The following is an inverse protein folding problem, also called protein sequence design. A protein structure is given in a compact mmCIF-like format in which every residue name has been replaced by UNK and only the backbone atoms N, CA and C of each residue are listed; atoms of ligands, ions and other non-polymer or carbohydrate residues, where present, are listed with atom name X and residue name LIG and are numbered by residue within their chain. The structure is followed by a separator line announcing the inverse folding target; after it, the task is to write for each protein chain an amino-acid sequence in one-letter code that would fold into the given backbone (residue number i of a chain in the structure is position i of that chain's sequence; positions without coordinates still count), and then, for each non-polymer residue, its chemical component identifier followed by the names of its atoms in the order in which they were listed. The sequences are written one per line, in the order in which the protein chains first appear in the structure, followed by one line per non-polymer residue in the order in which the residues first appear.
data_IF_616652426388
#
_entry.id   IF_616652426388
#
_cell.length_a   1.000
_cell.length_b   1.000
_cell.length_c   1.000
_cell.angle_alpha   90.00
_cell.angle_beta   90.00
_cell.angle_gamma   90.00
#
_symmetry.space_group_name_H-M   'P 1'
#
loop_
_entity.id
_entity.type
_entity.pdbx_description
1 polymer ?
#
# COMPACT_ATOMS: atom_id res chain seq x y z
N UNK A 1 15.82 10.93 -23.08
CA UNK A 1 14.63 10.08 -23.24
C UNK A 1 14.64 8.97 -23.85
N UNK A 2 14.60 8.06 -23.37
CA UNK A 2 13.55 7.73 -21.76
C UNK A 2 14.05 7.18 -20.77
N UNK A 3 13.82 8.19 -20.06
CA UNK A 3 13.98 7.71 -18.46
C UNK A 3 12.60 7.74 -17.66
N UNK A 4 11.95 6.39 -17.21
CA UNK A 4 11.07 6.50 -16.84
C UNK A 4 10.30 4.74 -16.35
N UNK A 5 11.80 4.18 -15.61
CA UNK A 5 11.13 3.01 -15.15
C UNK A 5 10.56 2.60 -14.07
N UNK A 6 8.87 2.59 -14.22
CA UNK A 6 7.90 2.23 -13.57
C UNK A 6 8.98 1.54 -12.11
N UNK A 7 9.18 1.75 -11.74
CA UNK A 7 9.76 1.64 -10.30
C UNK A 7 8.87 0.56 -9.82
N UNK A 8 8.78 -0.70 -9.95
CA UNK A 8 8.83 -2.05 -9.57
C UNK A 8 10.35 -2.15 -8.58
N UNK A 9 10.17 -1.57 -7.56
CA UNK A 9 11.31 -1.35 -6.87
C UNK A 9 11.45 -3.13 -6.35
N UNK A 10 12.61 -3.13 -6.57
CA UNK A 10 13.29 -4.90 -6.88
C UNK A 10 13.20 -5.63 -5.65
N UNK A 11 11.65 -6.37 -4.91
CA UNK A 11 12.12 -6.74 -3.53
C UNK A 11 12.61 -8.05 -4.37
N UNK A 12 13.50 -8.56 -3.20
CA UNK A 12 13.72 -10.03 -3.07
C UNK A 12 12.75 -10.84 -3.52
N UNK A 13 13.00 -12.10 -3.91
CA UNK A 13 12.10 -13.27 -4.01
C UNK A 13 11.83 -13.97 -2.54
N UNK A 14 10.21 -14.09 -2.38
CA UNK A 14 9.76 -13.98 -0.84
C UNK A 14 9.08 -12.71 0.00
N UNK A 15 9.86 -11.66 -0.33
CA UNK A 15 9.28 -10.34 0.14
C UNK A 15 7.99 -10.58 0.34
N UNK A 16 7.37 -10.03 1.17
CA UNK A 16 5.46 -10.14 1.15
C UNK A 16 5.28 -8.99 2.06
N UNK A 17 4.18 -8.35 1.91
CA UNK A 17 3.50 -7.43 2.51
C UNK A 17 2.80 -8.12 4.07
N UNK A 18 3.31 -8.23 5.34
CA UNK A 18 2.84 -8.83 6.42
C UNK A 18 3.06 -8.17 7.56
N UNK A 19 2.90 -6.91 7.83
CA UNK A 19 2.56 -5.99 9.08
C UNK A 19 1.67 -7.05 10.12
N UNK A 20 2.44 -6.56 11.15
CA UNK A 20 1.58 -6.63 12.19
C UNK A 20 0.66 -5.35 12.79
N UNK A 21 0.05 -5.81 13.38
CA UNK A 21 -1.16 -4.81 14.18
C UNK A 21 -1.06 -3.20 14.19
N UNK A 22 0.17 -3.53 15.12
CA UNK A 22 0.79 -1.85 15.11
C UNK A 22 1.18 -1.23 14.24
N UNK A 23 1.92 -2.28 13.53
CA UNK A 23 2.71 -1.51 12.43
C UNK A 23 1.59 -1.17 11.02
N UNK A 24 0.19 -1.76 11.28
CA UNK A 24 -0.73 -0.95 10.49
C UNK A 24 -1.08 0.22 11.17
N UNK A 25 -1.79 0.26 12.16
CA UNK A 25 -2.16 1.09 13.24
C UNK A 25 -1.04 2.71 12.70
N UNK A 26 0.10 2.40 13.27
CA UNK A 26 0.94 3.46 13.21
C UNK A 26 1.80 4.01 11.77
N UNK A 27 1.84 2.82 10.93
CA UNK A 27 2.50 2.94 9.89
C UNK A 27 1.52 3.62 8.17
N UNK A 28 0.09 3.06 8.66
CA UNK A 28 -0.31 2.66 7.38
C UNK A 28 -1.76 3.93 7.90
N UNK A 29 -2.51 3.63 8.68
CA UNK A 29 -3.49 4.16 9.13
C UNK A 29 -3.52 5.54 9.25
N UNK A 30 -2.21 5.40 10.58
CA UNK A 30 -1.96 7.28 10.99
C UNK A 30 -2.05 7.93 9.91
N UNK A 31 -0.68 7.34 9.63
CA UNK A 31 -0.12 7.96 8.01
C UNK A 31 -0.99 8.54 6.76
N UNK A 32 -2.22 7.66 6.41
CA UNK A 32 -3.02 8.18 5.33
C UNK A 32 -4.00 9.46 5.84
N UNK A 33 -3.97 9.64 7.30
CA UNK A 33 -4.69 10.93 7.76
C UNK A 33 -3.79 12.04 8.26
N UNK A 34 -2.56 11.55 7.55
CA UNK A 34 -1.26 12.66 7.81
C UNK A 34 -0.21 12.64 6.48
N UNK A 35 -0.51 12.92 4.85
CA UNK A 35 0.05 12.62 4.10
C UNK A 35 1.26 13.16 3.85
N UNK A 36 1.89 14.36 4.75
CA UNK A 36 2.80 14.68 4.78
C UNK A 36 4.28 13.63 4.49
N UNK A 37 4.07 12.44 5.06
CA UNK A 37 5.74 11.83 5.34
C UNK A 37 5.69 10.24 4.88
N UNK A 38 5.10 9.60 4.05
CA UNK A 38 5.74 9.01 3.11
C UNK A 38 5.69 8.42 2.04
N UNK A 39 5.94 8.09 0.83
CA UNK A 39 5.55 8.09 -0.33
C UNK A 39 5.59 5.90 -0.18
N UNK A 40 5.86 5.50 0.46
CA UNK A 40 5.60 3.94 0.64
C UNK A 40 4.44 3.84 1.19
N UNK A 41 2.83 4.54 1.25
CA UNK A 41 1.99 4.08 1.22
C UNK A 41 0.78 3.76 0.28
N UNK A 42 1.15 3.40 -0.99
CA UNK A 42 0.75 3.50 -2.47
C UNK A 42 0.69 1.83 -2.90
N UNK A 43 1.24 0.79 -1.44
CA UNK A 43 0.57 -0.22 -2.01
C UNK A 43 -1.18 -0.52 -1.49
N UNK A 44 -1.48 0.36 -0.22
CA UNK A 44 -2.75 0.20 -0.15
C UNK A 44 -3.83 0.69 -0.91
N UNK A 45 -5.04 0.48 -1.53
CA UNK A 45 -5.33 1.02 -2.62
C UNK A 45 -6.78 1.86 -1.44
N UNK A 46 -7.50 2.90 -2.37
CA UNK A 46 -8.43 3.69 -1.99
C UNK A 46 -9.15 3.27 -2.28
N UNK A 47 -10.45 2.27 -1.63
CA UNK A 47 -11.78 1.89 -1.87
C UNK A 47 -12.75 1.71 -1.33
N UNK A 48 -13.84 2.71 -1.75
CA UNK A 48 -15.18 2.01 -0.80
C UNK A 48 -15.49 1.00 -0.85
N UNK A 49 -15.31 -0.36 0.33
CA UNK A 49 -15.28 -1.83 0.41
C UNK A 49 -16.60 -2.00 0.18
N UNK A 50 -17.74 -1.11 0.66
CA UNK A 50 -19.06 -1.50 1.06
C UNK A 50 -19.77 -1.78 -0.03
N UNK A 51 -19.65 -0.91 -1.22
CA UNK A 51 -19.93 -1.03 -2.52
C UNK A 51 -19.81 -2.25 -3.53
N UNK A 52 -19.28 -3.07 -3.19
CA UNK A 52 -18.79 -4.11 -4.01
C UNK A 52 -18.85 -5.68 -3.42
N UNK A 53 -19.48 -6.95 -3.64
CA UNK A 53 -19.72 -8.27 -3.01
C UNK A 53 -18.19 -8.63 -2.74
N UNK A 54 -17.52 -9.15 -1.73
CA UNK A 54 -16.52 -9.68 -1.89
C UNK A 54 -15.24 -10.20 -2.41
N UNK A 55 -16.36 -11.21 -3.33
CA UNK A 55 -15.60 -11.80 -4.51
C UNK A 55 -14.90 -10.66 -5.69
N UNK A 56 -15.61 -9.63 -5.68
CA UNK A 56 -15.14 -8.74 -6.76
C UNK A 56 -14.20 -7.84 -6.48
N UNK A 57 -13.55 -7.90 -5.40
CA UNK A 57 -12.38 -7.57 -4.98
C UNK A 57 -11.19 -8.77 -4.81
N UNK A 58 -10.56 -8.05 -5.53
CA UNK A 58 -9.02 -8.98 -5.91
C UNK A 58 -8.13 -9.27 -4.92
#
# INVERSE_FOLDING_TARGET
MYGMNSGTDILPPGFRFHPTDEELIIYYLNQKLSPSSNPLINIIADVNIYKFDPWELP
#
